data_IF_036009923281
#
_entry.id   IF_036009923281
#
_cell.length_a   1.000
_cell.length_b   1.000
_cell.length_c   1.000
_cell.angle_alpha   90.00
_cell.angle_beta   90.00
_cell.angle_gamma   90.00
#
_symmetry.space_group_name_H-M   'P 1'
#
loop_
_entity.id
_entity.type
_entity.pdbx_description
1 polymer ?
#
# COMPACT_ATOMS: atom_id res chain seq x y z
N UNK A 1 -11.23 -54.45 18.78
CA UNK A 1 -11.17 -52.85 18.57
C UNK A 1 -10.30 -51.70 19.78
N UNK A 2 -9.79 -50.58 19.03
CA UNK A 2 -9.59 -49.45 19.67
C UNK A 2 -8.55 -48.44 18.76
N UNK A 3 -9.33 -48.03 18.09
CA UNK A 3 -8.75 -46.72 17.25
C UNK A 3 -8.18 -45.96 18.02
N UNK A 4 -6.90 -45.51 18.52
CA UNK A 4 -6.25 -44.27 19.01
C UNK A 4 -6.11 -43.31 18.60
N UNK A 5 -7.15 -42.51 18.74
CA UNK A 5 -7.22 -41.04 18.74
C UNK A 5 -6.48 -40.39 18.57
N UNK A 6 -5.77 -39.90 17.55
CA UNK A 6 -4.70 -38.68 17.40
C UNK A 6 -5.71 -37.70 17.45
N UNK A 7 -5.12 -36.93 18.71
CA UNK A 7 -5.96 -35.49 19.10
C UNK A 7 -5.02 -34.94 17.82
N UNK A 8 -5.39 -34.36 16.98
CA UNK A 8 -5.03 -33.29 16.02
C UNK A 8 -5.35 -32.06 16.99
N UNK A 9 -3.97 -31.50 17.37
CA UNK A 9 -3.51 -30.43 17.93
C UNK A 9 -3.81 -29.63 16.86
N UNK A 10 -5.00 -28.37 17.01
CA UNK A 10 -5.25 -27.26 16.06
C UNK A 10 -3.71 -26.65 15.88
N UNK A 11 -3.44 -27.07 14.76
CA UNK A 11 -2.31 -25.74 13.72
C UNK A 11 -2.92 -24.66 14.45
N UNK A 12 -2.82 -23.73 15.89
CA UNK A 12 -2.68 -22.16 15.73
C UNK A 12 -1.58 -21.97 14.85
N UNK A 13 -1.70 -21.80 13.47
CA UNK A 13 -0.73 -20.86 12.52
C UNK A 13 -1.54 -19.13 13.47
N UNK A 14 -0.25 -18.73 14.09
CA UNK A 14 -0.45 -17.12 14.69
C UNK A 14 0.16 -16.22 13.28
N UNK A 15 -0.67 -15.98 12.29
CA UNK A 15 -0.65 -15.10 11.60
C UNK A 15 0.12 -14.30 12.28
N UNK A 16 0.99 -13.39 12.48
CA UNK A 16 1.64 -11.84 12.65
C UNK A 16 1.38 -11.23 11.59
N UNK A 17 0.05 -10.57 11.48
CA UNK A 17 -0.05 -9.65 10.30
C UNK A 17 0.98 -8.89 10.96
N UNK A 18 2.34 -8.46 9.63
CA UNK A 18 3.09 -7.67 9.78
C UNK A 18 2.55 -5.86 9.79
N UNK A 19 2.10 -4.95 10.44
CA UNK A 19 2.38 -3.55 10.26
C UNK A 19 3.68 -3.32 10.00
N UNK A 20 4.31 -3.24 8.97
CA UNK A 20 5.48 -2.66 8.12
C UNK A 20 5.01 -1.05 8.22
N UNK A 21 5.49 0.05 9.28
CA UNK A 21 5.60 1.13 9.29
C UNK A 21 6.88 1.93 8.98
N UNK A 22 7.42 2.13 7.78
CA UNK A 22 8.78 2.22 7.17
C UNK A 22 9.09 3.45 8.82
N UNK A 23 8.22 4.95 8.33
CA UNK A 23 8.52 6.12 9.08
C UNK A 23 9.46 6.97 8.65
N UNK A 24 10.32 7.72 9.13
CA UNK A 24 11.08 8.49 8.05
C UNK A 24 12.11 7.89 8.13
N UNK A 25 12.63 8.80 6.72
CA UNK A 25 13.91 7.91 5.84
C UNK A 25 13.54 6.83 4.57
N UNK A 26 14.02 6.66 3.96
CA UNK A 26 14.08 5.40 2.61
C UNK A 26 13.96 4.00 3.41
N UNK A 27 12.90 3.58 3.72
CA UNK A 27 13.11 1.85 4.27
C UNK A 27 12.88 0.64 3.04
N UNK A 28 13.42 -0.06 3.40
CA UNK A 28 12.79 -1.60 2.80
C UNK A 28 12.08 -2.34 3.56
N UNK A 29 11.08 -2.50 3.26
CA UNK A 29 9.85 -2.89 3.76
C UNK A 29 9.86 -4.52 3.42
N UNK A 30 9.51 -5.30 4.03
CA UNK A 30 9.12 -6.82 3.74
C UNK A 30 7.64 -7.10 4.79
N UNK A 31 6.72 -8.14 3.64
CA UNK A 31 5.36 -8.40 4.43
C UNK A 31 5.96 -10.00 5.01
N UNK A 32 6.33 -10.60 4.35
CA UNK A 32 6.77 -12.17 3.66
C UNK A 32 5.46 -12.75 3.04
N UNK A 33 4.66 -13.58 3.70
CA UNK A 33 3.79 -14.89 3.32
C UNK A 33 2.32 -14.35 4.53
N UNK A 34 1.38 -14.36 3.84
CA UNK A 34 -0.06 -13.80 3.67
C UNK A 34 -0.38 -12.27 3.89
N UNK A 35 -1.85 -12.04 4.22
CA UNK A 35 -2.49 -10.29 4.23
C UNK A 35 -1.56 -9.75 4.89
N UNK A 36 -0.20 -8.61 4.82
CA UNK A 36 0.34 -8.12 5.09
C UNK A 36 -0.22 -6.13 4.65
N UNK A 37 -0.02 -5.91 6.16
CA UNK A 37 -0.42 -4.25 5.74
C UNK A 37 1.07 -3.39 5.53
N UNK A 38 1.14 -2.44 4.78
CA UNK A 38 2.13 -1.74 4.86
C UNK A 38 1.65 -0.24 4.66
N UNK A 39 1.81 0.48 6.19
CA UNK A 39 1.46 1.72 5.96
C UNK A 39 2.49 2.86 6.27
N UNK A 40 1.68 3.83 5.22
CA UNK A 40 2.40 5.00 4.94
C UNK A 40 1.82 5.96 6.14
N UNK A 41 1.96 6.90 7.03
CA UNK A 41 2.03 7.76 7.62
C UNK A 41 2.99 8.28 7.91
N UNK A 42 3.54 9.08 7.68
CA UNK A 42 4.68 9.92 7.30
C UNK A 42 4.81 10.57 6.14
N UNK A 43 4.46 12.05 6.34
CA UNK A 43 4.55 13.03 5.24
C UNK A 43 5.67 12.72 3.87
N UNK A 44 4.66 13.26 2.76
CA UNK A 44 5.46 12.61 1.28
C UNK A 44 6.71 13.64 1.45
N UNK A 45 7.27 12.78 1.35
CA UNK A 45 8.76 13.94 1.05
C UNK A 45 9.71 13.41 -0.11
N UNK A 46 10.62 14.02 -1.35
CA UNK A 46 11.83 13.45 -1.72
C UNK A 46 12.22 12.60 -1.42
N UNK A 47 12.65 12.72 0.43
CA UNK A 47 13.74 11.93 0.86
C UNK A 47 13.09 10.84 1.50
N UNK A 48 12.03 10.76 1.41
CA UNK A 48 10.86 9.37 2.08
C UNK A 48 10.11 8.26 1.29
N UNK A 49 10.96 7.35 0.54
CA UNK A 49 10.62 6.86 -0.20
C UNK A 49 10.99 5.49 -0.27
N UNK A 50 9.87 4.53 0.60
CA UNK A 50 10.35 2.98 0.91
C UNK A 50 10.46 1.97 -0.62
N UNK A 51 10.61 1.16 0.02
CA UNK A 51 11.01 0.12 -1.17
C UNK A 51 10.17 -1.00 -0.11
N UNK A 52 9.37 -1.55 -0.98
CA UNK A 52 8.07 -2.89 -0.92
C UNK A 52 8.76 -3.98 -1.55
N UNK A 53 8.97 -5.31 -0.99
CA UNK A 53 10.27 -5.90 -1.90
C UNK A 53 9.14 -6.74 -2.26
N UNK A 54 7.88 -7.62 -1.54
CA UNK A 54 7.04 -8.94 -1.52
C UNK A 54 5.69 -8.18 -1.66
N UNK A 55 5.10 -7.45 -2.37
CA UNK A 55 4.08 -6.78 -2.36
C UNK A 55 2.86 -7.95 -3.26
N UNK A 56 1.83 -8.35 -2.90
CA UNK A 56 0.85 -9.70 -3.19
C UNK A 56 0.02 -8.81 -3.71
N UNK A 57 -0.69 -8.21 -4.75
CA UNK A 57 -2.51 -7.28 -4.80
C UNK A 57 -3.26 -8.66 -4.43
N UNK A 58 -3.30 -9.73 -4.28
CA UNK A 58 -4.03 -10.78 -3.91
C UNK A 58 -4.69 -10.74 -2.49
N UNK A 59 -3.09 -10.28 -1.56
CA UNK A 59 -3.17 -10.85 -0.15
C UNK A 59 -3.09 -9.45 0.81
N UNK A 60 -2.45 -8.55 0.45
CA UNK A 60 -1.76 -7.60 0.79
C UNK A 60 -2.62 -6.08 0.82
N UNK A 61 -2.91 -5.30 1.61
CA UNK A 61 -2.87 -3.58 1.66
C UNK A 61 -2.29 -2.96 1.77
N UNK A 62 -2.26 -1.57 1.55
CA UNK A 62 -1.70 -0.25 1.47
C UNK A 62 -2.84 0.30 2.47
N UNK A 63 -2.51 1.16 3.38
CA UNK A 63 -2.73 1.95 4.71
C UNK A 63 -1.96 3.24 4.39
N UNK A 64 -3.29 4.42 3.87
CA UNK A 64 -2.65 5.67 3.63
C UNK A 64 -3.10 6.50 4.87
N UNK A 65 -2.29 7.37 5.57
CA UNK A 65 -2.78 7.89 6.84
C UNK A 65 -3.38 9.46 6.26
N UNK A 66 -4.58 9.71 6.56
CA UNK A 66 -4.92 11.50 6.11
C UNK A 66 -5.03 12.07 6.62
N UNK A 67 -3.86 12.33 8.06
CA UNK A 67 -3.13 13.56 8.27
C UNK A 67 -2.29 13.71 7.54
N UNK A 68 -1.63 12.80 6.89
CA UNK A 68 -0.44 13.06 5.89
C UNK A 68 -0.55 13.58 4.49
N UNK A 69 -1.70 12.50 4.35
CA UNK A 69 -2.19 12.19 3.26
C UNK A 69 -3.61 12.96 2.80
N UNK A 70 -3.42 14.67 2.82
CA UNK A 70 -4.43 15.44 3.40
C UNK A 70 -5.61 15.83 2.20
N UNK A 71 -5.55 15.29 1.02
CA UNK A 71 -6.57 15.38 -0.08
C UNK A 71 -7.45 13.76 0.37
N UNK A 72 -6.88 13.10 0.69
CA UNK A 72 -7.43 11.41 0.98
C UNK A 72 -8.49 12.11 2.34
N UNK A 73 -9.67 12.47 1.82
CA UNK A 73 -10.36 13.11 3.20
C UNK A 73 -11.37 11.80 3.20
N UNK A 74 -11.82 10.92 2.83
CA UNK A 74 -12.83 9.67 3.29
C UNK A 74 -11.85 8.93 3.57
N UNK A 75 -12.35 8.06 4.75
CA UNK A 75 -11.61 7.06 5.59
C UNK A 75 -12.34 5.84 4.88
N UNK A 76 -11.59 4.37 4.92
CA UNK A 76 -11.84 3.36 3.99
C UNK A 76 -11.55 3.02 2.85
N UNK A 77 -11.65 2.18 2.16
CA UNK A 77 -11.47 1.82 0.57
C UNK A 77 -11.36 3.04 -0.16
N UNK A 78 -9.97 3.07 -1.01
CA UNK A 78 -9.55 4.53 -1.69
C UNK A 78 -10.41 4.56 -2.72
N UNK A 79 -11.47 6.07 -3.12
CA UNK A 79 -12.55 6.07 -4.01
C UNK A 79 -11.59 6.02 -5.44
N UNK A 80 -12.11 4.89 -5.95
CA UNK A 80 -11.93 5.01 -7.57
C UNK A 80 -11.01 5.61 -8.26
N UNK A 81 -11.88 6.90 -7.89
CA UNK A 81 -11.85 8.32 -8.53
C UNK A 81 -10.25 8.76 -8.28
N UNK A 82 -10.46 8.36 -7.20
CA UNK A 82 -8.83 9.33 -6.60
C UNK A 82 -7.55 8.01 -7.34
N UNK A 83 -7.50 6.93 -7.62
CA UNK A 83 -6.82 5.93 -7.81
C UNK A 83 -6.30 5.89 -9.65
N UNK A 84 -5.03 5.68 -9.61
CA UNK A 84 -4.60 6.30 -11.14
C UNK A 84 -3.69 5.00 -11.57
N UNK A 85 -3.97 4.50 -12.51
CA UNK A 85 -2.84 3.63 -12.84
C UNK A 85 -1.99 4.48 -14.09
N UNK A 86 -0.46 5.22 -13.96
CA UNK A 86 0.04 5.90 -15.08
C UNK A 86 1.16 6.42 -14.13
N UNK A 87 1.94 7.18 -15.19
CA UNK A 87 2.87 7.75 -14.53
C UNK A 87 2.87 9.37 -14.35
N UNK A 88 1.25 9.98 -14.27
CA UNK A 88 1.33 11.19 -13.44
C UNK A 88 -0.34 11.14 -13.57
N UNK A 89 -0.85 12.17 -12.60
CA UNK A 89 -2.10 12.22 -12.41
C UNK A 89 -2.80 12.78 -14.18
N UNK A 90 -4.19 12.45 -14.10
CA UNK A 90 -4.80 12.45 -15.79
C UNK A 90 -6.32 13.74 -15.74
N UNK A 91 -6.47 13.42 -14.62
CA UNK A 91 -7.79 14.42 -14.27
C UNK A 91 -7.89 15.22 -12.88
N UNK A 92 -8.88 15.64 -12.11
CA UNK A 92 -9.00 16.55 -11.40
C UNK A 92 -8.73 15.95 -9.86
N UNK A 93 -8.35 15.09 -9.42
CA UNK A 93 -8.37 14.25 -8.13
C UNK A 93 -7.91 12.73 -8.26
N UNK A 94 -6.96 12.52 -9.34
CA UNK A 94 -5.77 11.14 -9.62
C UNK A 94 -4.92 11.29 -8.50
N UNK A 95 -5.34 11.54 -7.12
CA UNK A 95 -3.88 11.67 -5.95
C UNK A 95 -3.42 10.66 -5.91
N UNK A 96 -3.76 9.22 -5.80
CA UNK A 96 -2.79 8.09 -5.99
C UNK A 96 -2.27 7.88 -6.91
N UNK A 97 -1.19 7.42 -7.21
CA UNK A 97 -0.52 7.36 -8.53
C UNK A 97 0.21 6.31 -8.51
N UNK A 98 -0.08 4.78 -9.58
CA UNK A 98 0.58 3.90 -9.54
C UNK A 98 1.24 3.63 -10.80
N UNK A 99 2.37 3.64 -10.90
CA UNK A 99 3.22 3.73 -12.60
C UNK A 99 3.56 2.15 -12.77
N UNK A 100 2.97 1.29 -13.42
CA UNK A 100 3.30 -0.13 -13.71
C UNK A 100 4.86 -0.09 -14.27
N UNK A 101 5.36 0.73 -15.14
CA UNK A 101 6.32 0.58 -15.94
C UNK A 101 8.06 0.78 -15.05
N UNK A 102 7.61 1.20 -13.52
CA UNK A 102 8.64 1.68 -12.57
C UNK A 102 8.50 1.13 -11.36
N UNK A 103 7.35 0.70 -10.90
CA UNK A 103 6.74 -0.02 -10.01
C UNK A 103 6.70 1.13 -8.83
N UNK A 104 6.86 2.53 -9.12
CA UNK A 104 6.45 4.22 -8.41
C UNK A 104 5.12 4.12 -7.83
N UNK A 105 4.98 4.16 -6.14
CA UNK A 105 3.35 4.39 -6.09
C UNK A 105 3.99 6.26 -5.67
N UNK A 106 2.94 7.08 -6.00
CA UNK A 106 3.02 8.22 -5.65
C UNK A 106 1.71 9.19 -5.45
N UNK A 107 1.83 9.83 -4.41
CA UNK A 107 1.28 10.44 -4.03
C UNK A 107 0.75 12.54 -4.76
N UNK A 108 -0.03 12.74 -5.58
CA UNK A 108 -0.29 13.89 -6.03
C UNK A 108 -0.90 15.02 -5.37
N UNK A 109 -0.74 15.68 -4.73
CA UNK A 109 -1.31 16.81 -3.96
C UNK A 109 -2.66 17.69 -4.79
N UNK A 110 -2.49 17.87 -6.06
CA UNK A 110 -3.12 18.68 -7.09
C UNK A 110 -4.10 17.81 -7.57
N UNK A 111 -3.69 16.52 -7.45
CA UNK A 111 -4.52 15.37 -7.97
C UNK A 111 -4.92 15.39 -9.49
N UNK A 112 -4.07 16.48 -10.27
CA UNK A 112 -4.31 16.97 -11.77
C UNK A 112 -2.96 17.07 -12.30
N UNK A 113 -1.54 16.98 -11.50
CA UNK A 113 -0.66 16.73 -12.63
C UNK A 113 0.23 17.84 -12.69
N UNK A 114 -0.46 19.39 -12.43
CA UNK A 114 0.09 20.63 -12.33
C UNK A 114 1.03 20.78 -11.81
N UNK A 115 1.60 19.87 -10.76
CA UNK A 115 2.44 20.12 -9.12
C UNK A 115 2.93 18.62 -9.57
N UNK A 116 4.37 18.52 -8.98
CA UNK A 116 5.19 17.45 -8.93
C UNK A 116 4.56 16.15 -8.09
N UNK A 117 3.96 15.29 -8.73
CA UNK A 117 3.55 14.08 -7.37
C UNK A 117 4.51 13.38 -6.78
N UNK A 118 4.71 13.30 -5.65
CA UNK A 118 5.95 12.97 -4.73
C UNK A 118 5.73 11.57 -4.44
N UNK A 119 6.95 10.39 -4.66
CA UNK A 119 6.62 9.22 -4.47
C UNK A 119 7.06 9.15 -3.14
N UNK A 120 6.24 7.74 -3.08
CA UNK A 120 6.12 7.60 -1.30
C UNK A 120 6.86 6.27 -1.18
N UNK A 121 6.60 5.28 -2.27
CA UNK A 121 7.04 3.74 -1.91
C UNK A 121 7.74 3.81 -3.84
N UNK A 122 8.28 2.16 -3.59
CA UNK A 122 8.49 1.49 -4.76
C UNK A 122 7.65 0.02 -4.48
N UNK A 123 6.77 -0.41 -5.34
CA UNK A 123 5.78 -1.91 -4.65
C UNK A 123 6.51 -2.94 -5.86
N UNK A 124 7.09 -2.60 -7.14
CA UNK A 124 7.21 -3.45 -8.30
C UNK A 124 6.48 -3.63 -9.13
N UNK A 125 6.85 -3.81 -10.36
CA UNK A 125 6.28 -3.50 -11.58
C UNK A 125 5.09 -4.18 -12.18
N UNK A 126 4.78 -3.96 -13.08
CA UNK A 126 3.46 -4.30 -13.89
C UNK A 126 2.47 -5.29 -12.40
N UNK A 127 1.90 -4.57 -11.39
CA UNK A 127 1.50 -5.06 -10.63
C UNK A 127 -0.16 -4.64 -11.15
N UNK A 128 -1.10 -5.41 -10.86
CA UNK A 128 -2.67 -5.15 -11.77
C UNK A 128 -3.13 -4.22 -10.38
N UNK A 129 -3.05 -3.64 -9.86
CA UNK A 129 -2.99 -2.56 -8.70
C UNK A 129 -4.84 -1.91 -9.14
N UNK A 130 -5.74 -2.06 -7.89
CA UNK A 130 -7.14 -1.03 -7.92
C UNK A 130 -7.26 -0.37 -6.91
N UNK A 131 -8.31 0.61 -6.93
CA UNK A 131 -8.31 1.17 -5.57
C UNK A 131 -8.65 0.53 -4.62
N UNK A 132 -8.75 -0.82 -4.49
CA UNK A 132 -9.50 -1.76 -4.00
C UNK A 132 -8.02 -2.09 -2.63
N UNK A 133 -6.73 -2.29 -3.72
CA UNK A 133 -5.55 -2.41 -2.72
C UNK A 133 -4.97 -1.66 -1.55
N UNK A 134 -6.16 -0.11 -1.66
CA UNK A 134 -5.57 0.75 -0.72
C UNK A 134 -6.95 0.93 0.49
N UNK A 135 -6.29 1.33 1.82
CA UNK A 135 -7.46 1.99 2.88
C UNK A 135 -6.83 3.22 3.13
N UNK A 136 -7.64 4.24 3.37
CA UNK A 136 -7.58 5.37 3.94
C UNK A 136 -7.82 5.48 5.17
N UNK A 137 -6.93 5.73 6.41
CA UNK A 137 -7.16 5.50 7.96
C UNK A 137 -7.01 6.74 8.63
#
# INVERSE_FOLDING_TARGET
MSKTDKVKKPKFTLEFKQDAAGGLGNDTLTGGAGSDVFRFNTAPSAGNTDTVLDFTVADDTIQLENAVFTQLTATGVLNAAEFKIGAAAADANDFIIYNAGTGALSYDADGNGAGAAVQIAILGVGLALTNADFVVI
#
